data_IF_988292206788
#
_entry.id   IF_988292206788
#
_cell.length_a   1.000
_cell.length_b   1.000
_cell.length_c   1.000
_cell.angle_alpha   90.00
_cell.angle_beta   90.00
_cell.angle_gamma   90.00
#
_symmetry.space_group_name_H-M   'P 1'
#
loop_
_entity.id
_entity.type
_entity.pdbx_description
1 polymer ?
#
# COMPACT_ATOMS: atom_id res chain seq x y z
N UNK A 1 -14.36 10.42 21.69
CA UNK A 1 -13.25 10.59 22.85
C UNK A 1 -12.33 9.50 22.09
N UNK A 2 -10.85 10.26 22.25
CA UNK A 2 -9.92 10.11 21.57
C UNK A 2 -9.42 8.78 22.51
N UNK A 3 -8.68 8.38 21.22
CA UNK A 3 -7.80 7.02 22.00
C UNK A 3 -6.82 7.35 22.69
N UNK A 4 -6.24 6.76 23.66
CA UNK A 4 -5.05 7.12 24.96
C UNK A 4 -4.05 6.39 23.61
N UNK A 5 -2.32 7.46 23.98
CA UNK A 5 -1.85 6.95 22.94
C UNK A 5 -0.85 5.42 23.11
N UNK A 6 0.00 5.38 22.34
CA UNK A 6 0.81 4.25 22.57
C UNK A 6 2.37 4.72 22.64
N UNK A 7 2.93 4.33 24.02
CA UNK A 7 4.24 4.89 24.40
C UNK A 7 5.44 4.37 24.11
N UNK A 8 6.13 4.39 23.56
CA UNK A 8 7.47 3.87 23.39
C UNK A 8 8.71 4.52 23.33
N UNK A 9 9.45 4.00 23.92
CA UNK A 9 11.12 4.07 23.73
C UNK A 9 11.91 3.82 22.52
N UNK A 10 12.35 5.41 21.70
CA UNK A 10 13.20 5.45 20.60
C UNK A 10 14.55 5.97 21.01
N UNK A 11 15.73 5.07 20.94
CA UNK A 11 17.16 5.55 20.96
C UNK A 11 17.62 5.95 19.71
N UNK A 12 18.52 7.44 19.83
CA UNK A 12 18.20 8.34 18.70
C UNK A 12 20.15 8.49 18.56
N UNK A 13 21.03 8.06 17.88
CA UNK A 13 22.38 8.38 17.37
C UNK A 13 21.78 9.85 17.14
N UNK A 14 22.56 10.52 17.72
CA UNK A 14 22.86 12.67 17.75
C UNK A 14 23.28 12.60 16.49
N UNK A 15 24.59 11.41 16.54
CA UNK A 15 25.94 11.96 15.68
C UNK A 15 25.33 11.76 13.89
N UNK A 16 24.48 10.88 13.99
CA UNK A 16 24.19 10.11 12.31
C UNK A 16 22.91 10.62 12.38
N UNK A 17 22.13 11.36 13.45
CA UNK A 17 20.69 12.22 12.92
C UNK A 17 19.80 10.96 12.51
N UNK A 18 19.71 10.06 13.44
CA UNK A 18 18.63 8.28 13.04
C UNK A 18 18.54 7.94 14.26
N UNK A 19 17.60 7.51 14.18
CA UNK A 19 16.82 6.52 15.08
C UNK A 19 17.46 4.98 14.87
N UNK A 20 18.15 4.64 16.09
CA UNK A 20 18.48 2.92 15.54
C UNK A 20 17.75 2.30 15.78
N UNK A 21 16.89 2.51 16.56
CA UNK A 21 15.81 0.89 16.95
C UNK A 21 15.04 1.87 18.45
N UNK A 22 13.34 1.54 18.56
CA UNK A 22 12.96 1.78 19.16
C UNK A 22 12.67 0.27 20.06
N UNK A 23 12.19 0.24 21.43
CA UNK A 23 11.40 -0.32 22.39
C UNK A 23 9.95 -0.33 22.78
N UNK A 24 8.98 -1.16 22.08
CA UNK A 24 7.92 -1.64 22.29
C UNK A 24 7.27 -1.79 22.69
N UNK A 25 6.10 -2.22 23.41
CA UNK A 25 5.07 -3.47 23.54
C UNK A 25 4.13 -3.88 23.23
N UNK A 26 2.95 -4.83 22.67
CA UNK A 26 2.38 -5.41 21.89
C UNK A 26 1.06 -4.39 21.82
N UNK A 27 0.50 -3.26 22.23
CA UNK A 27 0.01 -2.36 21.84
C UNK A 27 0.75 -1.57 20.64
N UNK A 28 1.41 -1.05 20.62
CA UNK A 28 2.42 -0.81 19.34
C UNK A 28 2.32 -1.80 18.17
N UNK A 29 2.87 -2.93 18.33
CA UNK A 29 3.06 -4.30 17.27
C UNK A 29 1.68 -4.43 17.10
N UNK A 30 0.68 -4.50 17.89
CA UNK A 30 -0.85 -4.89 16.80
C UNK A 30 -1.38 -3.85 15.96
N UNK A 31 -1.20 -2.68 16.08
CA UNK A 31 -0.86 -1.27 15.36
C UNK A 31 -0.13 -1.76 14.20
N UNK A 32 1.32 -1.83 13.88
CA UNK A 32 1.80 -1.98 12.81
C UNK A 32 1.39 -3.26 12.25
N UNK A 33 1.10 -4.20 12.67
CA UNK A 33 0.11 -5.54 11.98
C UNK A 33 -0.84 -5.26 11.56
N UNK A 34 -1.51 -4.40 12.29
CA UNK A 34 -2.92 -3.96 11.36
C UNK A 34 -2.58 -3.23 10.08
N UNK A 35 -1.90 -2.65 9.77
CA UNK A 35 -1.78 -1.78 8.51
C UNK A 35 -1.23 -2.70 7.49
N UNK A 36 -0.77 -4.19 7.38
CA UNK A 36 -1.02 -5.06 6.78
C UNK A 36 -2.27 -5.63 6.26
N UNK A 37 -3.46 -5.19 6.88
CA UNK A 37 -4.91 -5.69 7.23
C UNK A 37 -6.16 -4.91 6.65
N UNK A 38 -5.33 -3.49 6.27
CA UNK A 38 -6.13 -2.01 5.90
C UNK A 38 -6.24 -2.35 4.31
N UNK A 39 -7.22 -1.77 3.66
CA UNK A 39 -7.56 -1.94 2.16
C UNK A 39 -6.60 -0.60 1.69
N UNK A 40 -6.72 -0.83 0.40
CA UNK A 40 -5.82 0.20 0.43
C UNK A 40 -6.33 2.04 0.05
N UNK A 41 -7.65 1.66 -0.40
CA UNK A 41 -8.50 2.76 -0.01
C UNK A 41 -8.95 3.50 0.93
N UNK A 42 -8.56 2.81 2.28
CA UNK A 42 -8.44 3.54 3.32
C UNK A 42 -7.21 3.86 3.56
N UNK A 43 -6.09 3.31 3.22
CA UNK A 43 -4.85 3.73 3.69
C UNK A 43 -4.84 5.31 2.18
N UNK A 44 -5.33 5.58 1.11
CA UNK A 44 -5.60 6.40 0.34
C UNK A 44 -6.21 7.88 0.87
N UNK A 45 -7.56 7.24 1.36
CA UNK A 45 -8.54 8.33 2.49
C UNK A 45 -7.56 8.59 3.94
N UNK A 46 -6.76 7.88 4.26
CA UNK A 46 -6.57 8.18 5.46
C UNK A 46 -4.97 9.40 5.10
N UNK A 47 -4.65 9.32 3.96
CA UNK A 47 -3.25 9.96 3.36
C UNK A 47 -4.00 11.30 2.48
N UNK A 48 -5.19 11.31 2.36
CA UNK A 48 -5.96 12.58 1.89
C UNK A 48 -6.46 13.94 3.38
N UNK A 49 -7.16 12.99 3.85
CA UNK A 49 -7.45 13.69 5.18
C UNK A 49 -6.69 14.45 6.16
N UNK A 50 -5.43 14.05 6.33
CA UNK A 50 -4.27 14.49 7.07
C UNK A 50 -3.13 15.24 6.24
N UNK A 51 -3.43 16.01 5.32
CA UNK A 51 -2.71 16.43 4.26
C UNK A 51 -2.05 17.53 4.74
N UNK A 52 -1.99 17.80 6.23
CA UNK A 52 -1.31 18.85 6.98
C UNK A 52 -0.12 18.50 7.57
N UNK A 53 0.53 19.95 6.99
CA UNK A 53 2.34 19.80 7.05
C UNK A 53 3.14 18.83 6.05
N UNK A 54 3.03 17.72 6.15
CA UNK A 54 4.40 16.90 5.34
C UNK A 54 4.02 16.55 4.13
N UNK A 55 3.19 16.81 3.01
CA UNK A 55 2.68 16.70 1.90
C UNK A 55 3.47 14.93 1.67
N UNK A 56 3.12 13.67 2.46
CA UNK A 56 3.34 12.76 2.05
C UNK A 56 2.70 12.10 0.87
N UNK A 57 2.88 11.81 -0.36
CA UNK A 57 1.83 11.66 -1.43
C UNK A 57 2.32 9.95 -1.34
N UNK A 58 1.37 8.82 -1.29
CA UNK A 58 1.47 7.43 -1.10
C UNK A 58 0.85 7.03 -3.08
N UNK A 59 1.89 7.36 -3.50
CA UNK A 59 2.16 7.06 -4.89
C UNK A 59 0.31 7.67 -5.82
N UNK A 60 0.51 7.10 -6.49
CA UNK A 60 -1.14 7.08 -7.33
C UNK A 60 -2.28 6.55 -6.94
N UNK A 61 -2.62 5.48 -5.73
CA UNK A 61 -3.53 5.52 -4.90
C UNK A 61 -3.86 6.93 -4.61
N UNK A 62 -3.85 7.97 -3.90
CA UNK A 62 -4.18 9.15 -3.63
C UNK A 62 -5.00 9.30 -4.94
N UNK A 63 -4.70 9.79 -5.90
CA UNK A 63 -5.23 9.98 -7.39
C UNK A 63 -6.40 9.54 -7.59
N UNK A 64 -5.99 8.12 -7.94
CA UNK A 64 -7.23 7.03 -7.73
C UNK A 64 -8.58 6.90 -6.84
N UNK A 65 -7.82 7.32 -5.87
CA UNK A 65 -9.11 7.53 -4.78
C UNK A 65 -9.68 8.81 -4.68
N UNK A 66 -8.59 10.51 -5.71
CA UNK A 66 -9.57 11.47 -5.16
C UNK A 66 -10.70 11.32 -6.57
N UNK A 67 -10.27 10.29 -7.45
CA UNK A 67 -11.37 10.40 -9.32
C UNK A 67 -12.30 9.34 -8.48
N UNK A 68 -12.23 8.19 -7.63
CA UNK A 68 -13.70 8.02 -7.37
C UNK A 68 -14.20 8.90 -6.25
N UNK A 69 -13.50 9.98 -5.55
CA UNK A 69 -14.26 10.80 -4.77
C UNK A 69 -15.06 11.90 -6.12
N UNK A 70 -14.54 12.30 -6.60
CA UNK A 70 -15.10 13.05 -8.01
C UNK A 70 -15.95 12.61 -8.74
N UNK A 71 -15.70 11.31 -9.08
CA UNK A 71 -16.78 10.79 -9.93
C UNK A 71 -18.19 10.88 -9.63
N UNK A 72 -19.17 11.36 -10.36
CA UNK A 72 -20.97 11.38 -10.09
C UNK A 72 -21.39 9.65 -10.29
N UNK A 73 -22.10 9.64 -9.35
CA UNK A 73 -22.72 8.81 -8.66
C UNK A 73 -23.36 7.99 -9.82
N UNK A 74 -23.91 8.82 -10.69
CA UNK A 74 -24.96 8.43 -12.20
C UNK A 74 -23.39 7.17 -12.78
N UNK A 75 -22.28 7.29 -12.98
CA UNK A 75 -21.44 6.27 -13.24
C UNK A 75 -21.26 4.91 -12.53
N UNK A 76 -21.73 4.81 -11.50
CA UNK A 76 -21.71 3.45 -10.19
C UNK A 76 -22.78 2.57 -10.76
N UNK A 77 -22.91 1.71 -10.40
CA UNK A 77 -23.85 0.43 -10.98
C UNK A 77 -24.82 0.70 -9.99
N UNK A 78 -24.59 0.92 -8.73
CA UNK A 78 -25.35 1.21 -7.86
C UNK A 78 -25.07 2.43 -6.61
N UNK A 79 -25.03 2.92 -5.23
CA UNK A 79 -24.91 3.76 -4.73
C UNK A 79 -24.07 3.21 -3.62
N UNK A 80 -24.22 2.11 -3.68
CA UNK A 80 -23.19 0.65 -2.76
C UNK A 80 -21.76 0.77 -3.26
N UNK A 81 -21.69 0.62 -4.33
CA UNK A 81 -20.80 0.79 -5.54
C UNK A 81 -19.52 2.00 -4.88
N UNK A 82 -19.89 2.81 -5.26
CA UNK A 82 -18.81 4.40 -4.76
C UNK A 82 -18.70 4.42 -3.53
N UNK A 83 -19.61 3.98 -2.29
CA UNK A 83 -19.50 3.76 -0.89
C UNK A 83 -18.57 2.74 -0.55
N UNK A 84 -18.78 1.71 -1.17
CA UNK A 84 -17.30 0.75 -1.09
C UNK A 84 -16.41 0.83 -1.77
N UNK A 85 -15.83 1.65 -2.47
CA UNK A 85 -14.40 2.48 -2.49
C UNK A 85 -13.96 3.38 -1.85
N UNK A 86 -14.93 4.40 -1.57
CA UNK A 86 -14.56 5.67 -0.88
C UNK A 86 -14.30 4.93 0.66
N UNK A 87 -14.69 4.30 1.07
CA UNK A 87 -15.44 3.61 2.81
C UNK A 87 -14.78 2.31 2.22
N UNK A 88 -14.09 1.85 2.00
CA UNK A 88 -13.47 0.15 1.76
C UNK A 88 -13.74 -0.48 2.91
N UNK A 89 -14.32 -1.72 3.58
CA UNK A 89 -14.34 -2.58 3.99
C UNK A 89 -13.33 -3.69 4.45
N UNK A 90 -12.72 -3.97 5.49
CA UNK A 90 -11.61 -5.06 5.86
C UNK A 90 -12.62 -6.14 6.36
N UNK A 91 -12.16 -7.09 5.24
CA UNK A 91 -12.38 -8.69 6.31
C UNK A 91 -11.66 -8.55 8.28
N UNK A 92 -11.06 -7.91 8.41
CA UNK A 92 -10.79 -7.95 9.75
C UNK A 92 -11.55 -6.80 10.52
N UNK A 93 -12.61 -6.30 10.40
CA UNK A 93 -13.44 -5.51 10.90
C UNK A 93 -13.88 -5.26 12.03
N UNK A 94 -13.74 -6.40 12.87
CA UNK A 94 -13.94 -7.24 13.91
C UNK A 94 -12.82 -6.88 14.88
N UNK A 95 -11.96 -6.71 14.27
CA UNK A 95 -10.31 -6.36 14.82
C UNK A 95 -9.99 -5.65 15.56
N UNK A 96 -10.53 -4.11 14.59
CA UNK A 96 -9.94 -3.11 15.02
C UNK A 96 -10.61 -2.42 15.80
N UNK A 97 -12.01 -2.22 16.63
CA UNK A 97 -12.47 -2.01 17.82
C UNK A 97 -11.58 -2.55 19.08
N UNK A 98 -10.45 -3.62 18.84
CA UNK A 98 -9.88 -3.84 20.19
C UNK A 98 -8.76 -3.18 19.98
N UNK A 99 -7.82 -2.43 19.31
CA UNK A 99 -6.80 -2.39 18.81
C UNK A 99 -6.65 -0.89 19.57
N UNK A 100 -5.69 -0.47 20.77
CA UNK A 100 -5.43 0.73 21.48
C UNK A 100 -5.68 2.12 20.74
N UNK A 101 -5.04 1.96 19.06
CA UNK A 101 -5.31 2.96 18.09
C UNK A 101 -5.98 2.42 17.01
N UNK A 102 -7.08 2.62 16.50
CA UNK A 102 -8.00 2.16 15.11
C UNK A 102 -7.31 3.31 14.18
N UNK A 103 -6.88 2.09 12.95
CA UNK A 103 -6.82 3.66 11.66
C UNK A 103 -7.92 3.49 10.80
N UNK A 104 -8.55 2.08 11.06
CA UNK A 104 -9.90 2.07 10.10
C UNK A 104 -10.90 3.02 10.28
N UNK A 105 -10.62 4.72 9.74
CA UNK A 105 -11.52 5.77 10.32
C UNK A 105 -12.97 5.83 9.86
N UNK A 106 -13.71 4.47 9.62
CA UNK A 106 -15.61 4.28 9.84
C UNK A 106 -15.38 5.10 11.19
N UNK A 107 -16.25 6.08 11.10
CA UNK A 107 -17.65 6.26 12.09
C UNK A 107 -17.72 4.92 12.64
N UNK A 108 -17.78 4.47 13.90
CA UNK A 108 -18.26 3.03 14.35
C UNK A 108 -19.60 3.12 14.60
N UNK A 109 -20.11 2.68 13.81
CA UNK A 109 -21.98 2.20 13.86
C UNK A 109 -21.94 0.91 14.68
N UNK A 110 -21.96 2.02 16.10
CA UNK A 110 -22.74 0.83 17.61
C UNK A 110 -22.27 -0.31 17.65
N UNK A 111 -21.15 -0.25 17.43
CA UNK A 111 -20.22 -1.86 17.91
C UNK A 111 -20.53 -1.80 19.82
N UNK A 112 -21.17 -2.26 19.90
CA UNK A 112 -21.24 -2.56 21.64
C UNK A 112 -20.07 -2.84 21.95
N UNK A 113 -19.52 -2.14 22.59
CA UNK A 113 -18.16 -2.25 23.25
C UNK A 113 -17.81 -2.79 24.63
N UNK A 114 -17.85 -4.17 23.88
CA UNK A 114 -17.61 -5.57 24.64
C UNK A 114 -16.14 -4.82 25.53
N UNK A 115 -16.73 -4.30 27.03
CA UNK A 115 -15.49 -4.35 28.01
C UNK A 115 -14.13 -5.76 28.03
N UNK A 116 -13.78 -5.69 26.89
CA UNK A 116 -12.41 -6.72 26.77
C UNK A 116 -11.21 -5.89 27.07
N UNK A 117 -11.53 -5.05 27.78
CA UNK A 117 -10.00 -4.44 28.00
C UNK A 117 -9.06 -5.95 28.07
N UNK A 118 -7.66 -5.08 27.04
CA UNK A 118 -6.54 -5.94 27.10
C UNK A 118 -6.13 -7.08 26.43
N UNK A 119 -7.62 -7.60 25.64
CA UNK A 119 -7.06 -9.03 24.92
C UNK A 119 -6.37 -8.58 23.58
N UNK A 120 -5.39 -9.01 23.71
CA UNK A 120 -4.37 -9.19 22.23
C UNK A 120 -4.94 -9.28 21.37
N UNK A 121 -5.36 -8.70 19.99
CA UNK A 121 -5.60 -9.28 18.67
C UNK A 121 -4.71 -10.41 18.03
N UNK A 122 -2.90 -9.89 18.21
CA UNK A 122 -2.25 -10.55 17.10
C UNK A 122 -1.25 -11.49 17.75
N UNK A 123 -0.88 -10.85 19.03
CA UNK A 123 0.46 -10.90 19.66
C UNK A 123 0.04 -11.36 21.38
N UNK A 124 0.69 -12.67 21.22
CA UNK A 124 0.99 -13.02 22.98
C UNK A 124 0.94 -12.16 24.00
N UNK A 125 0.17 -12.00 25.10
CA UNK A 125 0.30 -11.01 26.32
C UNK A 125 1.36 -11.48 26.89
N UNK A 126 2.66 -10.79 27.03
CA UNK A 126 3.99 -10.71 27.74
C UNK A 126 5.29 -10.14 26.71
N UNK A 127 4.83 -10.02 25.55
CA UNK A 127 6.16 -9.48 24.55
C UNK A 127 6.36 -8.14 24.52
N UNK A 128 7.93 -8.06 24.61
CA UNK A 128 8.19 -6.73 24.57
C UNK A 128 9.19 -6.88 23.23
N UNK A 129 8.96 -5.90 22.21
CA UNK A 129 9.80 -6.01 20.97
C UNK A 129 10.66 -4.85 20.70
N UNK A 130 12.06 -4.98 20.19
CA UNK A 130 12.53 -4.34 19.28
C UNK A 130 12.05 -4.16 17.78
N UNK A 131 11.65 -2.44 17.47
CA UNK A 131 11.31 -1.92 16.30
C UNK A 131 12.70 -1.18 15.67
N UNK A 132 13.05 -1.70 14.59
CA UNK A 132 13.87 -0.87 13.71
C UNK A 132 13.65 -0.04 13.05
N UNK A 133 14.35 1.23 12.85
CA UNK A 133 14.23 2.10 11.83
C UNK A 133 13.45 1.90 10.64
N UNK A 134 13.78 0.76 10.09
CA UNK A 134 13.06 -0.10 8.77
C UNK A 134 11.84 -1.08 9.38
N UNK A 135 10.95 -0.69 10.13
CA UNK A 135 10.27 -1.64 11.10
C UNK A 135 10.47 -2.56 11.21
N UNK A 136 11.82 -3.22 11.23
CA UNK A 136 11.62 -4.62 11.25
C UNK A 136 11.03 -5.13 12.88
N UNK A 137 10.28 -5.63 13.40
CA UNK A 137 9.70 -6.06 14.64
C UNK A 137 10.60 -7.46 14.96
N UNK A 138 11.29 -7.30 15.92
CA UNK A 138 12.41 -8.54 16.60
C UNK A 138 11.77 -8.63 18.37
N UNK A 139 11.39 -9.86 18.64
CA UNK A 139 11.40 -9.89 20.40
C UNK A 139 12.54 -9.81 20.56
N UNK A 140 12.52 -8.91 22.11
CA UNK A 140 13.54 -8.91 23.01
C UNK A 140 13.79 -9.73 23.55
N UNK A 141 15.35 -10.18 22.91
CA UNK A 141 16.25 -11.67 23.42
C UNK A 141 17.60 -10.80 24.16
N UNK A 142 18.43 -11.44 24.65
CA UNK A 142 19.76 -10.72 24.71
C UNK A 142 21.03 -11.40 23.57
N UNK A 143 20.65 -12.24 22.84
CA UNK A 143 21.15 -12.88 21.70
C UNK A 143 21.12 -11.94 20.50
N UNK A 144 19.64 -11.78 20.12
CA UNK A 144 18.98 -11.40 18.90
C UNK A 144 19.52 -9.39 19.26
N UNK A 145 19.32 -8.96 20.67
CA UNK A 145 19.34 -7.93 20.68
C UNK A 145 20.86 -7.26 21.12
N UNK A 146 21.74 -8.15 20.97
CA UNK A 146 23.24 -7.98 20.89
C UNK A 146 23.38 -7.85 19.66
N UNK A 147 23.14 -8.84 18.81
CA UNK A 147 23.80 -8.85 17.15
C UNK A 147 22.94 -8.01 16.88
N UNK A 148 21.79 -7.31 16.82
CA UNK A 148 21.29 -6.40 16.41
C UNK A 148 21.85 -4.66 16.78
N UNK A 149 22.18 -4.72 17.61
CA UNK A 149 22.77 -3.55 18.03
C UNK A 149 24.42 -3.50 17.08
N UNK A 150 25.13 -4.57 17.09
CA UNK A 150 26.45 -4.99 16.64
C UNK A 150 26.13 -4.92 14.72
N UNK A 151 25.01 -4.73 14.29
CA UNK A 151 24.32 -4.85 12.84
C UNK A 151 24.09 -3.47 12.97
N UNK A 152 23.60 -2.42 13.94
CA UNK A 152 23.22 -1.32 13.46
C UNK A 152 24.44 -0.24 13.83
N UNK A 153 25.63 -0.82 13.90
CA UNK A 153 26.79 -0.18 14.43
C UNK A 153 26.46 0.62 15.27
N UNK A 154 26.19 0.35 16.63
CA UNK A 154 25.87 0.49 18.03
C UNK A 154 27.31 0.18 18.48
N UNK A 155 28.64 1.28 19.31
CA UNK A 155 29.45 0.79 19.93
C UNK A 155 29.01 0.44 21.62
N UNK A 156 28.39 1.29 22.17
CA UNK A 156 28.18 1.94 23.51
C UNK A 156 26.37 2.42 23.35
N UNK A 157 25.37 1.91 24.26
CA UNK A 157 24.25 2.09 24.31
C UNK A 157 23.89 3.39 25.21
N UNK A 158 24.48 3.43 25.87
CA UNK A 158 24.61 5.14 26.79
C UNK A 158 24.70 6.33 26.10
N UNK A 159 25.47 5.98 24.70
CA UNK A 159 25.97 7.24 23.75
C UNK A 159 24.52 7.50 22.99
N UNK A 160 23.25 6.65 22.96
CA UNK A 160 22.20 7.00 22.09
C UNK A 160 21.22 7.98 23.26
N UNK A 161 20.88 8.79 22.73
CA UNK A 161 19.93 9.16 23.29
C UNK A 161 18.25 8.49 23.53
N UNK A 162 17.89 8.36 24.33
CA UNK A 162 16.28 7.57 25.17
C UNK A 162 15.71 8.94 25.25
N UNK A 163 14.53 8.52 23.97
CA UNK A 163 13.58 9.78 24.34
C UNK A 163 11.85 8.60 24.49
N UNK A 164 10.95 9.21 24.90
CA UNK A 164 9.99 8.78 25.06
C UNK A 164 8.86 9.33 24.19
N UNK A 165 8.12 8.33 22.98
CA UNK A 165 7.37 9.03 22.20
C UNK A 165 6.06 8.49 22.43
N UNK A 166 4.76 9.38 21.79
CA UNK A 166 3.46 9.19 21.95
C UNK A 166 2.69 8.98 20.46
N UNK A 167 2.25 7.76 20.34
CA UNK A 167 1.70 7.59 18.83
C UNK A 167 -0.18 7.44 19.10
N UNK A 168 -0.46 8.81 18.86
CA UNK A 168 -1.68 8.79 18.53
C UNK A 168 -2.39 8.10 17.22
N UNK A 169 -3.41 8.26 16.30
CA UNK A 169 -4.14 8.56 15.18
C UNK A 169 -3.32 8.77 14.42
N UNK A 170 -2.60 10.41 14.51
CA UNK A 170 -1.85 10.62 13.29
C UNK A 170 -0.56 10.61 13.58
N UNK A 171 0.17 9.87 14.47
CA UNK A 171 1.48 9.08 14.42
C UNK A 171 1.73 8.02 13.73
N UNK A 172 0.48 7.23 13.78
CA UNK A 172 0.47 6.02 13.18
C UNK A 172 -0.18 5.82 11.98
N UNK A 173 -0.58 7.34 11.72
CA UNK A 173 -1.10 7.72 9.93
C UNK A 173 0.29 8.10 9.35
N UNK A 174 0.91 8.73 9.91
CA UNK A 174 1.81 9.09 9.34
C UNK A 174 3.35 8.12 9.01
N UNK A 175 3.35 7.32 10.08
CA UNK A 175 4.16 6.03 10.48
C UNK A 175 3.73 5.03 9.00
N UNK A 176 2.59 4.61 8.47
CA UNK A 176 1.68 3.81 7.71
C UNK A 176 2.33 4.60 6.58
N UNK A 177 2.11 5.76 6.15
CA UNK A 177 2.41 6.83 5.02
C UNK A 177 4.23 6.12 4.25
N UNK A 178 5.10 6.98 5.97
CA UNK A 178 6.06 6.42 5.40
C UNK A 178 6.99 5.50 5.61
N UNK A 179 6.25 4.49 6.36
CA UNK A 179 6.74 2.60 5.96
C UNK A 179 6.50 2.53 4.24
N UNK A 180 5.41 3.16 3.56
CA UNK A 180 5.14 2.84 2.02
C UNK A 180 6.53 3.65 1.06
N UNK A 181 6.81 4.58 1.74
CA UNK A 181 7.71 5.12 0.98
C UNK A 181 9.40 5.74 0.94
N UNK A 182 9.77 5.17 2.48
CA UNK A 182 10.78 5.14 2.88
C UNK A 182 11.84 3.63 3.60
N UNK A 183 12.98 3.26 3.46
CA UNK A 183 13.53 2.69 4.39
C UNK A 183 13.81 3.19 6.33
N UNK A 184 13.29 4.56 6.36
CA UNK A 184 13.88 5.06 7.85
C UNK A 184 12.29 6.22 8.13
N UNK A 185 11.22 4.83 8.24
CA UNK A 185 9.85 6.10 8.60
C UNK A 185 9.90 6.51 10.02
N UNK A 186 10.69 5.52 11.26
CA UNK A 186 10.57 6.42 12.55
C UNK A 186 11.71 7.44 12.72
N UNK A 187 12.60 7.66 11.96
CA UNK A 187 13.66 8.52 11.82
C UNK A 187 12.82 9.65 11.33
N UNK A 188 12.10 9.59 9.87
CA UNK A 188 11.25 10.80 9.56
C UNK A 188 10.07 11.16 10.62
N UNK A 189 9.75 10.66 11.30
CA UNK A 189 8.39 10.87 11.95
C UNK A 189 8.91 11.50 13.38
N UNK A 190 9.80 10.94 13.75
CA UNK A 190 10.49 11.29 15.07
C UNK A 190 11.37 12.45 15.41
N UNK A 191 12.21 12.77 14.18
CA UNK A 191 13.07 13.77 13.81
C UNK A 191 12.58 15.11 13.08
N UNK A 192 11.42 14.81 12.11
CA UNK A 192 10.59 15.63 11.08
C UNK A 192 11.58 15.98 10.34
N UNK A 193 11.26 15.07 9.33
CA UNK A 193 11.55 15.18 8.15
C UNK A 193 10.52 15.71 7.39
N UNK A 194 10.79 16.92 6.34
CA UNK A 194 9.58 17.36 5.55
C UNK A 194 9.47 17.27 4.32
N UNK A 195 10.32 16.18 3.95
CA UNK A 195 9.93 15.34 2.58
C UNK A 195 10.80 14.14 2.26
N UNK A 196 10.09 12.90 1.82
CA UNK A 196 10.80 11.88 1.34
C UNK A 196 11.62 12.76 0.53
N UNK A 197 12.88 12.03 0.78
CA UNK A 197 14.12 12.00 -0.62
C UNK A 197 13.62 12.19 -1.99
N UNK A 198 13.21 13.08 -2.85
CA UNK A 198 12.83 12.82 -4.10
C UNK A 198 13.58 11.96 -5.29
N UNK A 199 14.81 11.50 -4.45
CA UNK A 199 15.01 10.06 -5.09
C UNK A 199 14.33 9.07 -3.83
N UNK A 200 13.33 8.82 -4.94
CA UNK A 200 12.94 7.54 -5.01
C UNK A 200 14.27 6.62 -5.71
N UNK A 201 15.11 6.22 -5.15
CA UNK A 201 16.42 5.16 -5.50
C UNK A 201 15.67 5.13 -7.06
N UNK A 202 15.82 5.87 -7.89
CA UNK A 202 15.18 5.08 -9.24
C UNK A 202 15.40 3.53 -9.71
N UNK A 203 14.59 2.77 -9.74
CA UNK A 203 14.68 1.64 -10.13
C UNK A 203 15.53 0.90 -10.22
N UNK A 204 16.77 0.02 -9.47
CA UNK A 204 18.11 0.04 -10.00
C UNK A 204 17.52 -0.82 -11.55
N UNK A 205 17.70 -0.12 -12.78
CA UNK A 205 17.41 -1.13 -13.93
C UNK A 205 18.47 -1.86 -13.99
N UNK A 206 19.32 -2.28 -12.76
CA UNK A 206 20.02 -4.17 -13.04
C UNK A 206 18.99 -4.80 -12.35
N UNK A 207 17.58 -4.91 -12.65
CA UNK A 207 17.09 -5.99 -12.51
C UNK A 207 16.66 -6.82 -13.80
N UNK A 208 17.75 -7.88 -13.24
CA UNK A 208 17.77 -8.93 -14.07
C UNK A 208 16.40 -9.64 -13.98
N UNK A 209 15.56 -9.79 -14.56
CA UNK A 209 14.20 -10.56 -14.66
C UNK A 209 14.08 -11.09 -13.23
N UNK A 210 13.77 -10.84 -12.39
CA UNK A 210 13.07 -11.23 -11.28
C UNK A 210 11.74 -12.43 -12.04
N UNK A 211 11.64 -13.12 -12.75
CA UNK A 211 10.88 -14.00 -13.39
C UNK A 211 9.61 -13.42 -11.97
N UNK A 212 8.54 -13.35 -11.92
CA UNK A 212 7.15 -13.41 -11.06
C UNK A 212 7.22 -14.68 -11.02
N UNK A 213 8.07 -15.79 -10.92
CA UNK A 213 7.69 -17.42 -10.85
C UNK A 213 8.25 -17.89 -9.28
N UNK A 214 6.71 -18.44 -8.95
CA UNK A 214 6.93 -19.48 -7.58
C UNK A 214 6.49 -19.00 -6.60
N UNK A 215 5.45 -18.35 -7.22
CA UNK A 215 4.54 -18.77 -5.39
C UNK A 215 3.74 -19.65 -6.14
N UNK A 216 2.82 -20.78 -4.99
CA UNK A 216 1.93 -21.83 -5.32
C UNK A 216 0.67 -21.61 -5.47
N UNK A 217 -0.15 -20.18 -5.62
CA UNK A 217 -1.03 -20.10 -6.46
C UNK A 217 -0.41 -19.29 -7.67
N UNK A 218 0.00 -19.99 -8.28
CA UNK A 218 -0.74 -19.72 -9.98
C UNK A 218 -2.42 -20.24 -10.09
N UNK A 219 -2.82 -19.31 -10.08
CA UNK A 219 -4.32 -19.48 -10.27
C UNK A 219 -4.14 -19.74 -11.44
N UNK A 220 -4.69 -21.21 -12.06
CA UNK A 220 -5.30 -21.36 -13.44
C UNK A 220 -6.02 -20.20 -14.22
N UNK A 221 -6.12 -18.87 -13.64
CA UNK A 221 -6.80 -18.25 -14.54
C UNK A 221 -5.98 -17.50 -15.25
N UNK A 222 -5.77 -17.89 -16.90
CA UNK A 222 -4.85 -16.93 -17.47
C UNK A 222 -5.98 -16.21 -18.28
N UNK A 223 -6.92 -15.03 -17.84
CA UNK A 223 -7.37 -13.89 -18.32
C UNK A 223 -6.78 -13.30 -19.69
N UNK A 224 -7.28 -13.52 -20.65
CA UNK A 224 -6.76 -13.16 -21.92
C UNK A 224 -6.79 -11.53 -21.70
N UNK A 225 -5.27 -11.11 -22.00
CA UNK A 225 -4.98 -10.02 -22.34
C UNK A 225 -5.92 -8.89 -22.78
N UNK A 226 -6.16 -7.49 -22.39
CA UNK A 226 -6.81 -6.77 -22.98
C UNK A 226 -6.14 -5.70 -23.67
N UNK A 227 -6.38 -5.25 -24.67
CA UNK A 227 -5.89 -3.87 -24.93
C UNK A 227 -5.92 -2.58 -24.93
N UNK A 228 -5.00 -1.93 -24.00
CA UNK A 228 -5.43 -0.13 -23.69
C UNK A 228 -4.55 0.44 -24.93
N UNK A 229 -4.97 1.70 -25.37
CA UNK A 229 -4.25 2.77 -26.05
C UNK A 229 -3.33 3.87 -25.12
N UNK A 230 -2.32 3.93 -25.23
CA UNK A 230 -1.41 5.43 -24.19
C UNK A 230 -1.02 6.15 -25.15
N UNK A 231 -1.00 7.55 -24.55
CA UNK A 231 -0.06 8.49 -25.28
C UNK A 231 0.66 8.65 -24.78
N UNK A 232 2.31 8.65 -25.39
CA UNK A 232 3.36 8.41 -25.06
C UNK A 232 4.06 9.89 -25.71
N UNK A 233 4.92 10.52 -24.62
CA UNK A 233 5.58 11.60 -25.65
C UNK A 233 7.49 10.65 -25.91
N UNK A 234 7.43 11.06 -27.01
CA UNK A 234 8.62 10.13 -27.44
C UNK A 234 9.92 10.00 -26.48
N UNK A 235 10.75 11.52 -26.75
CA UNK A 235 11.79 12.04 -26.10
C UNK A 235 11.90 11.51 -25.04
N UNK A 236 10.94 11.72 -24.58
CA UNK A 236 11.16 11.39 -22.46
C UNK A 236 10.85 9.63 -22.41
N UNK A 237 10.14 8.93 -23.24
CA UNK A 237 9.36 7.87 -22.67
C UNK A 237 8.21 8.15 -21.83
N UNK A 238 7.60 8.87 -21.56
CA UNK A 238 6.67 9.41 -20.85
C UNK A 238 5.58 9.00 -21.35
N UNK A 239 4.63 8.29 -20.08
CA UNK A 239 2.81 8.36 -20.40
C UNK A 239 2.65 9.09 -20.19
N UNK A 240 1.72 10.30 -20.88
CA UNK A 240 0.84 11.09 -20.87
C UNK A 240 -0.21 10.75 -20.00
N UNK A 241 -0.96 9.79 -20.89
CA UNK A 241 -2.52 9.17 -20.46
C UNK A 241 -2.69 8.22 -20.89
N UNK A 242 -3.34 7.26 -20.86
CA UNK A 242 -4.34 6.06 -21.16
C UNK A 242 -5.57 6.47 -21.44
N UNK A 243 -6.18 5.92 -23.30
CA UNK A 243 -7.09 5.73 -22.99
C UNK A 243 -7.82 4.29 -22.91
N UNK A 244 -8.79 3.62 -21.78
CA UNK A 244 -9.36 2.59 -21.99
C UNK A 244 -10.52 2.37 -21.22
N UNK A 245 -10.91 1.15 -21.60
CA UNK A 245 -12.28 1.08 -21.43
C UNK A 245 -12.74 0.44 -20.10
N UNK A 246 -14.09 0.29 -19.69
CA UNK A 246 -14.68 0.05 -18.27
C UNK A 246 -13.40 -1.14 -17.56
N UNK A 247 -13.41 -2.36 -18.41
CA UNK A 247 -12.41 -3.37 -17.73
C UNK A 247 -11.22 -2.73 -17.14
N UNK A 248 -10.28 -1.96 -17.48
CA UNK A 248 -9.25 -1.47 -17.27
C UNK A 248 -9.72 -0.42 -15.47
N UNK A 249 -10.68 0.17 -15.38
CA UNK A 249 -11.14 0.88 -14.90
C UNK A 249 -11.45 0.33 -13.21
N UNK A 250 -12.31 -0.75 -14.07
CA UNK A 250 -12.89 -1.65 -12.63
C UNK A 250 -11.65 -2.78 -11.89
N UNK A 251 -10.52 -2.47 -12.85
CA UNK A 251 -8.73 -3.38 -12.51
C UNK A 251 -8.40 -2.37 -11.32
N UNK A 252 -8.73 -0.83 -12.13
CA UNK A 252 -8.37 0.10 -11.07
C UNK A 252 -8.70 0.26 -9.70
N UNK A 253 -10.38 0.22 -9.63
CA UNK A 253 -10.86 0.24 -8.48
C UNK A 253 -10.83 -0.99 -7.76
N UNK A 254 -10.39 -1.89 -8.12
CA UNK A 254 -10.36 -3.29 -7.45
C UNK A 254 -9.19 -2.98 -5.88
N UNK A 255 -8.16 -2.28 -6.80
CA UNK A 255 -6.98 -2.05 -5.95
C UNK A 255 -7.44 -1.60 -4.24
N UNK A 256 -8.57 -0.38 -4.57
CA UNK A 256 -8.61 -0.02 -3.45
C UNK A 256 -9.31 -0.74 -2.36
N UNK A 257 -9.86 -1.80 -2.35
CA UNK A 257 -10.48 -3.08 -1.87
C UNK A 257 -9.42 -4.14 -1.45
N UNK A 258 -8.18 -4.10 -2.54
CA UNK A 258 -7.20 -5.17 -1.64
C UNK A 258 -6.14 -4.36 -0.37
N UNK A 259 -6.46 -5.38 1.13
CA UNK A 259 -5.53 -5.04 2.11
C UNK A 259 -4.39 -5.17 1.65
N UNK A 260 -3.44 -4.21 2.15
CA UNK A 260 -1.90 -4.04 2.62
C UNK A 260 -0.67 -5.22 2.04
N UNK A 261 -1.41 -6.22 3.04
CA UNK A 261 -0.70 -7.44 3.10
C UNK A 261 -0.56 -8.55 1.59
N UNK A 262 -1.82 -8.42 1.35
CA UNK A 262 -2.25 -9.21 0.21
C UNK A 262 -1.83 -8.51 -1.17
N UNK A 263 -2.09 -7.10 -1.72
CA UNK A 263 -0.92 -6.20 -2.27
C UNK A 263 0.32 -6.61 -1.98
N UNK A 264 1.15 -6.63 -0.83
CA UNK A 264 2.13 -7.11 -0.77
C UNK A 264 2.65 -8.56 -1.05
N UNK A 265 2.16 -9.45 -1.07
CA UNK A 265 2.12 -10.55 -1.23
C UNK A 265 2.17 -11.12 -2.63
N UNK A 266 1.16 -10.24 -3.48
CA UNK A 266 1.00 -10.41 -4.83
C UNK A 266 2.26 -9.75 -5.65
N UNK A 267 2.75 -8.88 -5.29
CA UNK A 267 3.93 -8.08 -5.88
C UNK A 267 4.48 -8.12 -5.64
N UNK A 268 5.42 -9.18 -4.56
CA UNK A 268 6.34 -10.11 -4.39
C UNK A 268 7.92 -8.96 -4.32
N UNK A 269 7.61 -7.66 -4.21
CA UNK A 269 8.65 -6.77 -3.64
C UNK A 269 9.61 -6.89 -2.55
N UNK A 270 10.15 -7.82 -2.77
CA UNK A 270 11.60 -7.91 -2.35
C UNK A 270 12.48 -7.21 -2.21
N UNK A 271 12.60 -6.16 -3.44
CA UNK A 271 13.82 -5.86 -4.03
C UNK A 271 13.72 -4.11 -3.05
N UNK A 272 12.85 -3.75 -2.86
CA UNK A 272 12.24 -2.76 -2.47
C UNK A 272 12.86 -2.59 -0.85
N UNK A 273 13.96 -2.08 0.20
CA UNK A 273 13.92 -1.86 1.61
C UNK A 273 12.99 -0.71 1.91
N UNK A 274 11.73 -0.40 1.90
CA UNK A 274 10.92 -0.11 2.44
C UNK A 274 9.93 -0.58 3.83
N UNK A 275 9.74 0.28 4.53
CA UNK A 275 9.53 -0.01 5.88
C UNK A 275 8.26 -1.33 5.91
N UNK A 276 7.40 -1.15 4.94
CA UNK A 276 6.40 -2.49 5.13
C UNK A 276 6.71 -3.59 4.81
N UNK A 277 7.50 -3.73 3.76
CA UNK A 277 8.65 -4.99 3.65
C UNK A 277 9.22 -5.64 4.43
N UNK A 278 9.93 -4.77 5.67
CA UNK A 278 10.47 -5.47 6.91
C UNK A 278 9.52 -5.90 7.70
N UNK A 279 8.33 -4.87 7.83
CA UNK A 279 7.05 -5.60 8.67
C UNK A 279 6.10 -6.23 8.17
N UNK A 280 6.30 -6.84 6.91
CA UNK A 280 5.64 -8.26 6.21
C UNK A 280 6.16 -9.02 6.44
N UNK A 281 7.46 -8.90 6.58
CA UNK A 281 8.55 -10.17 6.45
C UNK A 281 8.55 -10.73 7.92
N UNK A 282 8.66 -9.47 9.13
CA UNK A 282 8.71 -9.40 10.37
C UNK A 282 7.74 -10.77 10.68
N UNK A 283 6.50 -10.66 10.19
CA UNK A 283 5.53 -11.72 10.25
C UNK A 283 5.83 -13.26 10.22
N UNK A 284 6.77 -13.77 9.21
CA UNK A 284 7.16 -14.65 9.10
C UNK A 284 8.34 -15.34 10.36
N UNK A 285 9.20 -14.37 10.43
CA UNK A 285 10.35 -14.68 11.50
C UNK A 285 9.68 -14.83 12.86
N UNK A 286 8.33 -13.67 13.34
CA UNK A 286 8.28 -13.80 14.50
C UNK A 286 7.23 -15.58 15.06
N UNK A 287 7.04 -16.40 14.02
CA UNK A 287 7.39 -17.96 14.65
C UNK A 287 5.86 -18.07 15.47
N UNK A 288 5.35 -19.53 14.91
CA UNK A 288 4.22 -20.03 15.52
C UNK A 288 4.76 -20.58 17.18
N UNK A 289 3.20 -19.56 18.20
CA UNK A 289 2.89 -20.19 18.90
C UNK A 289 4.09 -19.24 20.00
N UNK A 290 4.48 -19.06 20.15
CA UNK A 290 5.71 -18.03 20.45
C UNK A 290 5.25 -16.74 21.00
N UNK A 291 5.00 -15.86 19.88
CA UNK A 291 4.88 -14.38 19.87
C UNK A 291 3.45 -14.04 19.31
N UNK A 292 3.43 -14.77 18.06
CA UNK A 292 1.70 -14.63 17.34
C UNK A 292 1.25 -15.78 17.97
N UNK A 293 -0.09 -15.49 17.71
CA UNK A 293 -1.74 -16.02 18.81
C UNK A 293 -1.73 -17.68 18.23
N UNK A 294 -1.61 -17.85 16.65
CA UNK A 294 -1.79 -19.10 16.13
C UNK A 294 -1.07 -18.57 14.71
N UNK A 295 -1.31 -19.56 14.11
CA UNK A 295 -0.73 -20.08 13.08
C UNK A 295 -1.92 -19.36 11.59
N UNK A 296 -3.50 -19.61 11.77
CA UNK A 296 -4.38 -18.75 11.68
C UNK A 296 -3.86 -17.17 11.48
N UNK A 297 -3.59 -16.78 12.35
CA UNK A 297 -3.14 -15.58 12.47
C UNK A 297 -2.18 -14.99 11.71
N UNK A 298 -1.58 -15.66 11.59
CA UNK A 298 0.01 -15.78 10.84
C UNK A 298 -0.23 -15.40 9.39
N UNK A 299 -1.01 -16.37 9.07
CA UNK A 299 -1.55 -16.59 7.47
C UNK A 299 -2.65 -15.54 7.09
N UNK A 300 -3.28 -14.95 7.91
CA UNK A 300 -4.19 -13.96 7.33
C UNK A 300 -4.01 -12.74 7.73
N UNK A 301 -2.74 -12.24 7.85
CA UNK A 301 -1.63 -11.18 8.32
C UNK A 301 -0.93 -11.27 6.74
N UNK A 302 0.30 -12.50 6.79
CA UNK A 302 0.63 -12.43 5.12
C UNK A 302 -0.23 -12.35 4.09
N UNK A 303 -1.99 -12.49 4.25
CA UNK A 303 -2.22 -13.16 3.21
C UNK A 303 -3.99 -12.26 3.48
N UNK A 304 -4.53 -11.46 3.93
CA UNK A 304 -5.23 -11.27 4.41
C UNK A 304 -6.60 -10.48 3.49
N UNK A 305 -7.52 -11.59 3.73
CA UNK A 305 -8.83 -11.75 2.56
C UNK A 305 -9.46 -10.08 2.14
N UNK A 306 -10.09 -10.10 0.91
CA UNK A 306 -11.03 -9.52 0.78
C UNK A 306 -12.04 -9.64 1.57
N UNK A 307 -12.80 -7.98 1.89
CA UNK A 307 -14.20 -8.84 2.41
C UNK A 307 -15.26 -9.33 1.62
N UNK A 308 -15.93 -10.13 2.37
CA UNK A 308 -17.21 -10.83 1.78
C UNK A 308 -18.03 -10.20 0.74
N UNK A 309 -18.29 -8.41 0.94
CA UNK A 309 -18.90 -8.04 0.41
C UNK A 309 -18.32 -7.41 -1.27
N UNK A 310 -17.75 -7.85 -1.39
CA UNK A 310 -16.56 -7.38 -2.51
C UNK A 310 -16.71 -8.83 -4.18
N UNK A 311 -17.77 -8.53 -4.89
CA UNK A 311 -17.59 -9.57 -5.96
C UNK A 311 -16.60 -9.47 -7.11
N UNK A 312 -16.50 -10.38 -8.00
CA UNK A 312 -15.27 -10.26 -8.96
C UNK A 312 -15.80 -9.12 -9.72
N UNK A 313 -15.14 -8.23 -10.17
CA UNK A 313 -15.45 -7.18 -10.81
C UNK A 313 -13.89 -7.09 -12.16
N UNK A 314 -13.15 -8.02 -11.82
CA UNK A 314 -11.98 -8.30 -12.83
C UNK A 314 -11.50 -9.55 -12.68
N UNK A 315 -11.17 -10.18 -13.77
CA UNK A 315 -10.46 -11.56 -13.89
C UNK A 315 -9.00 -11.20 -14.29
N UNK A 316 -8.30 -9.55 -13.62
CA UNK A 316 -7.02 -9.35 -13.93
C UNK A 316 -5.80 -9.36 -13.09
N UNK A 317 -6.78 -10.01 -12.10
CA UNK A 317 -6.28 -10.20 -10.60
C UNK A 317 -6.66 -11.23 -10.04
N UNK A 318 -5.73 -11.77 -8.99
CA UNK A 318 -6.11 -13.20 -8.36
C UNK A 318 -6.03 -13.12 -7.18
N UNK A 319 -6.85 -11.93 -6.92
CA UNK A 319 -7.55 -11.62 -5.43
C UNK A 319 -8.94 -12.09 -5.14
N UNK A 320 -10.09 -13.00 -5.93
CA UNK A 320 -11.24 -13.02 -5.86
C UNK A 320 -10.71 -14.84 -5.77
N UNK A 321 -12.16 -15.02 -4.65
CA UNK A 321 -11.94 -16.61 -4.21
C UNK A 321 -12.87 -16.73 -5.49
N UNK A 322 -12.27 -18.20 -6.42
CA UNK A 322 -13.36 -18.95 -7.32
C UNK A 322 -14.79 -18.99 -7.50
N UNK A 323 -15.25 -18.96 -6.02
CA UNK A 323 -16.91 -19.18 -5.77
C UNK A 323 -17.17 -17.85 -5.89
N UNK A 324 -16.89 -16.79 -5.76
CA UNK A 324 -17.61 -15.29 -5.85
C UNK A 324 -17.80 -15.00 -7.14
N UNK A 325 -19.30 -14.80 -7.75
CA UNK A 325 -19.74 -14.46 -8.36
C UNK A 325 -18.87 -12.54 -9.28
N UNK A 326 -19.69 -12.96 -10.13
CA UNK A 326 -19.28 -11.60 -11.05
C UNK A 326 -20.21 -10.00 -10.69
N UNK A 327 -19.54 -9.39 -10.21
CA UNK A 327 -20.29 -8.01 -10.31
C UNK A 327 -19.40 -6.79 -10.53
N UNK A 328 -19.98 -5.58 -10.44
CA UNK A 328 -18.94 -4.44 -11.32
C UNK A 328 -19.50 -3.07 -10.56
N UNK A 329 -18.53 -1.99 -9.93
CA UNK A 329 -18.44 -1.08 -9.49
C UNK A 329 -19.09 -0.22 -10.26
N UNK A 330 -18.85 -0.67 -11.94
CA UNK A 330 -19.52 0.98 -12.75
C UNK A 330 -20.54 0.58 -13.37
N UNK A 331 -21.62 1.41 -14.09
CA UNK A 331 -22.04 0.87 -15.13
C UNK A 331 -21.56 1.41 -16.27
N UNK A 332 -21.89 0.25 -17.56
CA UNK A 332 -21.74 0.49 -18.60
C UNK A 332 -21.50 1.90 -19.14
N UNK A 333 -20.04 1.85 -19.58
CA UNK A 333 -19.47 3.40 -20.14
C UNK A 333 -17.98 2.69 -21.23
N UNK A 334 -18.00 3.52 -21.82
CA UNK A 334 -17.66 3.22 -23.32
C UNK A 334 -16.11 3.21 -23.53
N UNK A 335 -15.88 4.45 -22.37
CA UNK A 335 -14.12 4.95 -22.80
C UNK A 335 -13.81 5.74 -21.55
N UNK A 336 -12.75 5.93 -20.44
CA UNK A 336 -12.29 6.62 -20.13
C UNK A 336 -10.86 7.24 -20.25
N UNK A 337 -10.69 7.90 -20.10
CA UNK A 337 -8.73 8.78 -19.90
C UNK A 337 -8.17 8.46 -18.39
N UNK A 338 -7.43 7.95 -18.24
CA UNK A 338 -6.49 7.64 -17.30
C UNK A 338 -5.24 8.48 -17.17
N UNK A 339 -4.63 9.20 -15.98
CA UNK A 339 -3.54 9.81 -16.22
C UNK A 339 -2.37 9.09 -15.95
N UNK A 340 -0.95 9.32 -16.03
CA UNK A 340 0.30 8.73 -15.21
C UNK A 340 0.10 8.14 -13.90
N UNK A 341 -0.25 8.94 -13.62
CA UNK A 341 -0.56 9.09 -11.77
C UNK A 341 -2.33 8.06 -11.55
N UNK A 342 -2.71 7.56 -12.60
CA UNK A 342 -4.57 7.46 -12.38
C UNK A 342 -5.42 7.71 -11.92
N UNK A 343 -5.12 8.49 -12.26
CA UNK A 343 -5.99 9.77 -11.85
C UNK A 343 -7.43 9.62 -13.74
N UNK A 344 -8.58 9.59 -12.94
CA UNK A 344 -9.47 8.88 -13.90
C UNK A 344 -10.05 10.21 -14.03
N UNK A 345 -10.89 10.39 -15.18
CA UNK A 345 -12.02 11.20 -16.09
C UNK A 345 -12.93 10.28 -16.86
N UNK A 346 -13.53 10.75 -17.26
CA UNK A 346 -15.03 10.44 -18.15
C UNK A 346 -14.65 10.74 -19.88
N UNK A 347 -15.51 10.81 -20.35
CA UNK A 347 -15.53 10.62 -21.52
C UNK A 347 -14.17 11.36 -22.31
N UNK A 348 -13.57 10.74 -23.26
CA UNK A 348 -12.41 11.57 -24.25
C UNK A 348 -13.03 12.46 -24.80
N UNK A 349 -12.05 13.44 -25.02
CA UNK A 349 -12.45 14.34 -25.48
C UNK A 349 -11.06 15.54 -25.81
N UNK A 350 -10.59 16.02 -26.54
CA UNK A 350 -9.55 17.11 -26.79
C UNK A 350 -9.24 17.92 -25.44
N UNK A 351 -10.39 18.53 -25.04
CA UNK A 351 -10.39 19.05 -23.74
C UNK A 351 -10.13 18.06 -22.61
N UNK A 352 -10.68 17.00 -22.39
CA UNK A 352 -10.19 15.78 -21.52
C UNK A 352 -8.59 15.52 -21.47
N UNK A 353 -8.38 15.49 -22.96
CA UNK A 353 -6.36 14.91 -23.31
C UNK A 353 -5.70 15.95 -23.11
N UNK A 354 -6.16 17.12 -23.30
CA UNK A 354 -5.56 18.27 -23.46
C UNK A 354 -4.72 18.77 -21.16
N UNK A 355 -5.86 18.34 -20.36
CA UNK A 355 -5.54 17.94 -19.12
C UNK A 355 -4.42 17.11 -18.79
N UNK A 356 -3.95 15.95 -19.32
CA UNK A 356 -3.14 15.54 -18.82
C UNK A 356 -1.53 15.21 -19.47
N UNK A 357 -1.23 16.66 -18.86
CA UNK A 357 0.47 17.19 -19.43
C UNK A 357 0.87 16.91 -20.27
N UNK A 358 -0.04 17.40 -21.51
CA UNK A 358 0.02 17.53 -22.99
C UNK A 358 0.82 18.70 -23.32
N UNK A 359 0.40 19.98 -22.35
CA UNK A 359 0.55 21.22 -22.41
C UNK A 359 2.54 21.15 -22.18
N UNK A 360 2.54 22.09 -23.21
CA UNK A 360 3.71 22.20 -23.75
C UNK A 360 4.76 20.97 -24.33
N UNK A 361 4.01 20.16 -24.36
CA UNK A 361 4.55 19.07 -25.28
C UNK A 361 4.12 18.93 -26.89
N UNK A 362 5.20 19.08 -27.87
CA UNK A 362 4.56 19.13 -29.31
C UNK A 362 4.38 18.09 -29.77
N UNK A 363 2.96 18.10 -30.80
CA UNK A 363 2.88 17.08 -30.88
C UNK A 363 3.26 16.37 -31.86
N UNK A 364 4.20 16.45 -32.48
CA UNK A 364 5.13 15.66 -33.00
C UNK A 364 6.22 15.00 -32.34
N UNK A 365 5.85 15.00 -31.03
CA UNK A 365 6.32 14.16 -30.16
C UNK A 365 5.92 13.12 -29.49
N UNK A 366 4.36 13.34 -29.71
CA UNK A 366 3.40 12.43 -29.31
C UNK A 366 3.31 11.19 -30.27
N UNK A 367 2.75 9.77 -29.35
CA UNK A 367 2.40 8.88 -30.57
C UNK A 367 1.69 8.14 -29.43
N UNK A 368 1.08 7.04 -30.29
CA UNK A 368 -0.11 6.29 -29.99
C UNK A 368 0.59 5.05 -29.59
N UNK A 369 0.49 4.02 -28.41
CA UNK A 369 1.16 2.54 -28.12
C UNK A 369 0.05 2.47 -27.96
N UNK A 370 -0.32 1.24 -28.48
CA UNK A 370 -1.39 -0.18 -27.98
C UNK A 370 -0.22 -0.41 -27.57
N UNK A 371 -0.94 -1.69 -26.38
CA UNK A 371 -0.44 -2.28 -25.44
C UNK A 371 -1.52 -3.45 -24.64
N UNK A 372 -0.99 -4.61 -24.72
CA UNK A 372 -2.14 -5.67 -23.73
C UNK A 372 -1.69 -5.71 -22.31
N UNK A 373 -2.54 -5.74 -21.73
CA UNK A 373 -2.60 -6.10 -19.81
C UNK A 373 -2.71 -6.98 -19.76
N UNK A 374 -2.34 -7.98 -19.09
CA UNK A 374 -2.45 -9.24 -18.14
C UNK A 374 -2.53 -8.91 -17.06
N UNK A 375 -2.75 -10.61 -16.29
CA UNK A 375 -2.54 -10.29 -14.72
C UNK A 375 -0.85 -10.42 -14.57
N UNK A 376 -0.14 -10.23 -15.25
CA UNK A 376 1.52 -9.66 -14.99
C UNK A 376 1.56 -8.26 -14.75
N UNK A 377 0.76 -7.41 -15.78
CA UNK A 377 0.89 -6.01 -16.34
C UNK A 377 -0.22 -5.20 -15.23
N UNK A 378 -0.94 -6.28 -14.51
CA UNK A 378 -1.97 -5.93 -13.81
C UNK A 378 -1.33 -5.47 -12.10
N UNK A 379 -0.43 -6.66 -12.09
CA UNK A 379 0.55 -7.01 -10.36
C UNK A 379 1.13 -5.31 -10.75
N UNK A 380 1.96 -5.41 -11.61
CA UNK A 380 3.18 -4.22 -11.96
C UNK A 380 2.46 -2.92 -11.56
N UNK A 381 1.26 -2.75 -12.38
CA UNK A 381 0.51 -0.84 -11.89
C UNK A 381 0.40 -1.36 -10.61
N UNK A 382 0.00 -2.30 -9.77
CA UNK A 382 -0.47 -2.47 -8.69
C UNK A 382 0.77 -1.57 -7.42
N UNK A 383 1.73 -2.43 -8.55
CA UNK A 383 2.90 -2.48 -7.24
C UNK A 383 3.48 -0.80 -7.44
N UNK A 384 3.44 -0.17 -8.25
CA UNK A 384 4.17 1.40 -9.29
C UNK A 384 3.03 1.88 -8.40
N UNK A 385 1.57 1.99 -8.17
CA UNK A 385 0.61 2.48 -7.79
C UNK A 385 0.91 2.81 -6.02
N UNK A 386 1.52 1.89 -5.45
CA UNK A 386 1.73 1.91 -4.17
C UNK A 386 2.76 2.95 -3.43
N UNK A 387 4.07 3.41 -4.73
CA UNK A 387 5.02 4.03 -4.24
C UNK A 387 5.23 4.97 -5.81
N UNK A 388 5.21 5.32 -6.41
CA UNK A 388 5.64 6.06 -7.72
C UNK A 388 4.24 6.81 -8.15
N UNK A 389 4.03 8.10 -8.07
CA UNK A 389 3.47 8.64 -9.08
C UNK A 389 3.53 9.18 -10.49
N UNK A 390 4.31 8.50 -11.06
CA UNK A 390 4.23 7.87 -12.46
C UNK A 390 3.95 5.98 -13.33
N UNK A 391 2.69 6.01 -12.41
CA UNK A 391 2.79 4.50 -12.47
C UNK A 391 2.77 3.75 -13.87
N UNK A 392 1.87 4.56 -14.95
CA UNK A 392 2.04 3.54 -16.10
C UNK A 392 3.59 3.91 -17.17
N UNK A 393 4.15 5.50 -16.84
CA UNK A 393 5.42 5.46 -17.64
C UNK A 393 6.50 4.03 -16.67
N UNK A 394 6.69 3.98 -15.19
CA UNK A 394 7.60 3.00 -14.81
C UNK A 394 7.35 1.41 -15.35
N UNK A 395 5.97 1.65 -15.79
CA UNK A 395 5.75 0.44 -16.33
C UNK A 395 5.71 0.34 -17.85
N UNK A 396 6.01 1.15 -18.20
CA UNK A 396 6.30 1.51 -19.81
C UNK A 396 7.35 0.20 -20.27
N UNK A 397 8.11 0.47 -19.83
CA UNK A 397 8.97 -0.60 -20.75
C UNK A 397 9.28 -2.04 -20.98
N UNK A 398 7.69 -2.60 -19.97
CA UNK A 398 7.37 -4.07 -19.73
C UNK A 398 6.70 -4.18 -20.94
N UNK A 399 5.31 -2.54 -20.78
CA UNK A 399 4.32 -3.02 -21.72
C UNK A 399 4.81 -3.17 -23.43
N UNK A 400 6.18 -2.53 -23.67
CA UNK A 400 7.05 -2.86 -25.11
C UNK A 400 7.52 -4.02 -25.01
N UNK A 401 8.13 -4.45 -24.08
CA UNK A 401 8.78 -5.94 -24.44
C UNK A 401 7.80 -6.94 -24.92
N UNK A 402 6.55 -7.10 -23.97
CA UNK A 402 5.49 -8.19 -24.54
C UNK A 402 5.27 -7.79 -26.01
N UNK A 403 5.52 -7.41 -26.86
CA UNK A 403 5.27 -7.14 -28.32
C UNK A 403 6.47 -7.49 -29.10
N UNK A 404 7.10 -7.83 -28.54
CA UNK A 404 8.96 -8.67 -29.57
C UNK A 404 8.41 -10.27 -29.72
N UNK A 405 7.80 -10.52 -29.01
CA UNK A 405 7.79 -12.29 -28.71
C UNK A 405 5.96 -12.76 -29.54
N UNK A 406 5.88 -12.11 -30.46
CA UNK A 406 4.36 -12.29 -31.82
C UNK A 406 5.29 -11.80 -32.93
#
# INVERSE_FOLDING_TARGET
>A
MGSKPVHIKVFIDNKKKKVMFAEAEEDFVEILFSFLTLPLGTIARISSKYEDSKDIKVGSLNSLYKSVENLDNKHFSNEHSKVALVTPNSSSLSLYPKLKVNLNDTKLVDARVSDSKGETVFIQKKASFIITDDLNVIPVMLDTSISLLNSLGVEYIDLLEERTVDFGFEEFSNLLKWSLVTNNPLTNLVLGASKPCSCLCPYSSSTKSSTLINSPLISSYTSQPKTIKLLVQKSEKKVLCAQVENYFVEMLFSFLTIPLGTAKRLTMDNSSSMGINNLYNSISSLGDGKYLKSEEIKAMLLSPKLAANYLRVTDLLPIYDKSIGQGSFLKEQATFIVSDDLEITISPSLSTISKFNTLGVPVGDIEVVEVSIGEQEALLILKAALSSTSTLTDCLSVFRKAKLWT
#
